data_IF_432697464283
#
_entry.id   IF_432697464283
#
_cell.length_a   1.000
_cell.length_b   1.000
_cell.length_c   1.000
_cell.angle_alpha   90.00
_cell.angle_beta   90.00
_cell.angle_gamma   90.00
#
_symmetry.space_group_name_H-M   'P 1'
#
loop_
_entity.id
_entity.type
_entity.pdbx_description
1 polymer ?
#
# COMPACT_ATOMS: atom_id res chain seq x y z
N UNK A 1 -5.20 10.94 7.46
CA UNK A 1 -4.55 9.97 6.77
C UNK A 1 -3.41 8.99 7.80
N UNK A 2 -2.83 10.12 8.57
CA UNK A 2 -2.39 9.22 9.81
C UNK A 2 -2.68 8.08 10.38
N UNK A 3 -4.11 8.41 10.56
CA UNK A 3 -4.89 7.39 11.03
C UNK A 3 -4.76 6.36 10.20
N UNK A 4 -4.67 6.19 9.03
CA UNK A 4 -4.69 5.04 8.04
C UNK A 4 -3.23 4.26 8.11
N UNK A 5 -2.39 5.14 7.82
CA UNK A 5 -0.97 4.49 7.82
C UNK A 5 -0.95 3.72 9.57
N UNK A 6 -1.14 4.69 10.84
CA UNK A 6 -1.15 3.80 11.76
C UNK A 6 -2.01 2.27 12.05
N UNK A 7 -2.97 2.18 11.72
CA UNK A 7 -3.40 1.11 11.22
C UNK A 7 -2.88 -0.22 10.45
N UNK A 8 -2.32 0.43 9.02
CA UNK A 8 -1.83 -0.55 8.75
C UNK A 8 -0.62 -0.88 9.32
N UNK A 9 -0.13 -0.01 9.33
CA UNK A 9 1.55 -0.28 10.43
C UNK A 9 1.42 -1.44 11.48
N UNK A 10 0.68 -1.24 12.36
CA UNK A 10 0.20 -1.87 13.95
C UNK A 10 -0.55 -3.11 13.21
N UNK A 11 -1.55 -3.45 11.75
CA UNK A 11 -2.04 -4.53 11.21
C UNK A 11 -0.26 -5.60 10.58
N UNK A 12 0.57 -4.87 10.33
CA UNK A 12 1.23 -5.37 9.93
C UNK A 12 1.49 -6.15 8.58
N UNK A 13 0.57 -7.27 7.83
CA UNK A 13 -0.20 -7.38 7.08
C UNK A 13 -1.37 -6.81 6.83
N UNK A 14 -1.45 -6.71 5.23
CA UNK A 14 -3.04 -6.31 4.43
C UNK A 14 -2.74 -6.89 3.44
N UNK A 15 -4.18 -6.71 2.35
CA UNK A 15 -4.28 -7.06 1.57
C UNK A 15 -4.69 -6.80 0.06
N UNK A 16 -3.67 -6.79 -0.99
CA UNK A 16 -3.74 -5.46 -1.81
C UNK A 16 -4.74 -6.30 -3.06
N UNK A 17 -5.77 -5.95 -3.75
CA UNK A 17 -6.46 -6.28 -4.46
C UNK A 17 -6.03 -5.17 -6.03
N UNK A 18 -6.06 -5.82 -6.97
CA UNK A 18 -5.75 -5.59 -8.39
C UNK A 18 -6.56 -6.55 -9.40
N UNK A 19 -6.26 -5.27 -10.28
CA UNK A 19 -7.19 -6.30 -11.47
C UNK A 19 -5.94 -6.54 -12.57
N UNK A 20 -6.37 -7.60 -12.93
CA UNK A 20 -5.52 -8.29 -14.56
C UNK A 20 -6.67 -8.37 -15.29
N UNK A 21 -6.99 -7.40 -15.98
CA UNK A 21 -7.96 -7.35 -16.75
C UNK A 21 -9.29 -7.19 -16.22
N UNK A 22 -10.13 -8.17 -16.25
CA UNK A 22 -11.22 -7.91 -15.44
C UNK A 22 -11.60 -8.63 -13.98
N UNK A 23 -9.86 -9.43 -13.90
CA UNK A 23 -10.27 -10.46 -13.04
C UNK A 23 -9.57 -9.83 -11.88
N UNK A 24 -10.03 -10.25 -11.14
CA UNK A 24 -9.44 -9.63 -9.61
C UNK A 24 -8.16 -10.36 -9.27
N UNK A 25 -7.16 -9.58 -8.77
CA UNK A 25 -6.02 -10.43 -8.03
C UNK A 25 -6.08 -10.15 -6.35
N UNK A 26 -5.50 -11.00 -5.02
CA UNK A 26 -5.20 -10.27 -4.40
C UNK A 26 -4.43 -11.13 -3.68
N UNK A 27 -3.37 -10.50 -2.82
CA UNK A 27 -2.01 -11.20 -2.66
C UNK A 27 -2.11 -10.24 -0.90
N UNK A 28 -1.59 -10.77 -0.13
CA UNK A 28 -0.47 -10.04 0.87
C UNK A 28 0.69 -8.93 0.74
N UNK A 29 0.13 -7.70 1.23
CA UNK A 29 1.72 -6.56 1.13
C UNK A 29 1.96 -6.71 2.99
N UNK A 30 2.95 -6.06 3.19
CA UNK A 30 3.54 -6.28 4.45
C UNK A 30 4.31 -4.42 4.48
N UNK A 31 4.47 -3.67 3.63
CA UNK A 31 4.99 -2.41 3.39
C UNK A 31 3.79 -1.06 3.50
N UNK A 32 4.20 -0.20 4.41
CA UNK A 32 3.26 0.98 4.47
C UNK A 32 4.30 1.95 4.67
N UNK A 33 4.07 3.38 4.00
CA UNK A 33 5.12 4.14 4.30
C UNK A 33 4.20 5.85 4.56
N UNK A 34 4.49 6.94 4.62
CA UNK A 34 4.37 8.30 4.75
C UNK A 34 5.26 9.27 4.19
N UNK A 35 5.42 9.43 3.23
CA UNK A 35 6.64 10.37 2.42
C UNK A 35 5.79 11.33 1.87
N UNK A 36 6.41 12.72 1.89
CA UNK A 36 5.44 13.63 1.39
C UNK A 36 4.01 14.22 1.63
N UNK A 37 3.44 13.91 2.15
CA UNK A 37 2.11 13.40 2.70
C UNK A 37 1.46 12.47 1.97
N UNK A 38 1.66 11.68 1.74
CA UNK A 38 1.10 10.58 1.23
C UNK A 38 1.73 8.98 1.27
N UNK A 39 0.72 8.59 1.26
CA UNK A 39 1.50 6.74 1.51
C UNK A 39 1.83 6.34 -0.02
N UNK A 40 2.65 5.10 0.86
CA UNK A 40 3.37 4.42 0.01
C UNK A 40 3.24 3.03 0.02
N UNK A 41 3.59 2.20 -1.04
CA UNK A 41 3.37 0.37 -1.12
C UNK A 41 4.39 0.61 -1.83
N UNK A 42 5.24 -1.13 -1.57
CA UNK A 42 6.31 -0.79 -2.45
C UNK A 42 5.71 -2.34 -2.24
N UNK A 43 6.62 -3.21 -4.04
CA UNK A 43 6.69 -4.55 -4.69
C UNK A 43 7.86 -3.97 -5.92
N UNK A 44 8.17 -5.12 -5.87
CA UNK A 44 9.25 -5.65 -7.09
C UNK A 44 8.60 -5.72 -8.70
N UNK A 45 9.40 -4.77 -9.50
CA UNK A 45 8.88 -4.58 -10.51
C UNK A 45 8.36 -6.42 -11.47
N UNK A 46 9.62 -7.10 -11.40
CA UNK A 46 9.28 -8.52 -11.52
C UNK A 46 7.99 -9.22 -11.69
N UNK A 47 7.57 -8.82 -10.05
CA UNK A 47 5.88 -9.23 -9.85
C UNK A 47 4.53 -9.07 -10.44
N UNK A 48 3.87 -10.36 -10.69
CA UNK A 48 2.77 -9.61 -11.57
C UNK A 48 1.92 -8.36 -11.32
N UNK A 49 2.27 -8.08 -10.11
CA UNK A 49 1.14 -7.09 -9.09
C UNK A 49 1.60 -5.81 -9.70
N UNK A 50 2.82 -5.69 -9.89
CA UNK A 50 3.48 -4.12 -10.20
C UNK A 50 3.25 -4.10 -12.15
N UNK A 51 2.36 -4.69 -12.90
CA UNK A 51 2.37 -5.11 -14.36
C UNK A 51 1.04 -4.40 -13.76
N UNK A 52 0.03 -5.48 -13.38
CA UNK A 52 -1.12 -5.18 -13.13
C UNK A 52 -1.42 -3.95 -12.85
N UNK A 53 -0.68 -2.85 -11.33
CA UNK A 53 -0.68 -1.65 -11.44
C UNK A 53 -0.56 -0.89 -12.13
N UNK A 54 0.31 -0.93 -13.29
CA UNK A 54 0.55 0.32 -14.35
C UNK A 54 -0.65 0.04 -15.36
N UNK A 55 -1.14 -1.31 -15.81
CA UNK A 55 -2.22 -1.17 -16.48
C UNK A 55 -3.48 -0.81 -16.34
N UNK A 56 -3.73 -1.11 -14.73
CA UNK A 56 -4.72 -0.18 -14.22
C UNK A 56 -4.82 -0.19 -12.63
N UNK A 57 -4.63 1.53 -12.19
CA UNK A 57 -4.22 1.76 -11.08
C UNK A 57 -5.42 1.63 -9.87
N UNK A 58 -6.46 1.06 -9.80
CA UNK A 58 -7.24 1.17 -8.98
C UNK A 58 -6.95 -0.09 -8.08
N UNK A 59 -7.12 0.38 -6.73
CA UNK A 59 -7.01 -0.80 -5.83
C UNK A 59 -7.42 -1.05 -4.89
N UNK A 60 -7.70 -1.89 -3.84
CA UNK A 60 -8.55 -2.09 -2.71
C UNK A 60 -7.38 -2.69 -1.94
N UNK A 61 -7.48 -2.08 -0.28
CA UNK A 61 -7.01 -2.72 0.56
C UNK A 61 -7.73 -3.34 1.99
N UNK A 62 -7.34 -4.48 2.44
CA UNK A 62 -8.05 -4.61 3.60
C UNK A 62 -7.36 -5.24 4.34
N UNK A 63 -7.59 -5.00 5.77
CA UNK A 63 -6.97 -5.91 7.02
C UNK A 63 -7.59 -5.76 8.35
N UNK A 64 -7.16 -6.65 9.11
CA UNK A 64 -7.75 -6.30 10.33
C UNK A 64 -6.86 -6.59 11.72
N UNK A 65 -6.99 -5.62 12.38
CA UNK A 65 -6.38 -5.36 14.09
C UNK A 65 -6.80 -5.08 14.62
N UNK A 66 -6.84 -5.56 16.35
CA UNK A 66 -7.43 -5.34 17.36
C UNK A 66 -8.89 -5.68 17.68
N UNK A 67 -9.63 -6.09 16.24
CA UNK A 67 -11.12 -6.62 16.58
C UNK A 67 -11.72 -5.21 15.82
N UNK A 68 -10.92 -4.63 14.72
CA UNK A 68 -11.13 -3.64 13.83
C UNK A 68 -10.90 -3.71 12.24
N UNK A 69 -11.33 -3.34 11.29
CA UNK A 69 -11.01 -4.04 10.03
C UNK A 69 -11.35 -2.54 9.30
N UNK A 70 -9.89 -2.51 8.37
CA UNK A 70 -10.09 -1.27 7.56
C UNK A 70 -10.22 -1.95 5.82
N UNK A 71 -11.41 -0.73 5.32
CA UNK A 71 -11.27 -1.23 3.57
C UNK A 71 -10.55 0.19 3.36
N UNK A 72 -10.40 -0.06 2.51
CA UNK A 72 -9.57 1.75 1.80
C UNK A 72 -9.32 1.35 -0.07
N UNK A 73 -10.38 2.00 -0.59
CA UNK A 73 -10.30 2.57 -2.18
C UNK A 73 -9.11 3.49 -2.53
N UNK A 74 -8.46 3.20 -3.51
CA UNK A 74 -7.51 4.45 -4.08
C UNK A 74 -7.01 3.80 -5.35
N UNK A 75 -5.97 4.47 -6.03
CA UNK A 75 -5.63 4.73 -7.25
C UNK A 75 -3.72 4.87 -7.00
N UNK A 76 -2.89 3.68 -7.06
CA UNK A 76 -1.50 3.32 -6.95
C UNK A 76 -1.02 3.93 -8.48
N UNK A 77 0.09 4.85 -7.94
CA UNK A 77 0.41 5.19 -8.92
C UNK A 77 2.10 5.77 -8.41
N UNK A 78 3.14 5.00 -10.12
CA UNK A 78 4.64 4.62 -9.82
C UNK A 78 5.13 6.11 -9.19
N UNK A 79 5.90 6.01 -8.29
CA UNK A 79 7.42 7.24 -8.31
C UNK A 79 8.43 6.52 -8.20
N UNK A 80 9.00 7.12 -9.15
CA UNK A 80 10.23 6.61 -9.91
C UNK A 80 11.74 7.22 -9.15
N UNK A 81 11.51 8.29 -8.39
CA UNK A 81 12.51 8.99 -7.39
C UNK A 81 12.83 7.86 -6.68
N UNK A 82 14.52 8.23 -6.20
CA UNK A 82 14.79 7.17 -5.56
C UNK A 82 15.46 7.64 -4.38
N UNK A 83 14.73 9.29 -4.06
CA UNK A 83 14.22 9.47 -2.64
C UNK A 83 13.22 8.44 -1.97
N UNK A 84 12.12 8.34 -2.94
CA UNK A 84 10.93 7.51 -2.57
C UNK A 84 11.57 6.38 -2.05
N UNK A 85 12.25 5.27 -2.90
CA UNK A 85 12.50 3.94 -2.74
C UNK A 85 13.72 4.52 -0.77
N UNK A 86 14.25 5.22 -1.00
CA UNK A 86 15.17 4.87 0.06
C UNK A 86 14.64 5.51 1.91
N UNK A 87 13.23 6.36 1.68
CA UNK A 87 12.44 6.51 2.65
C UNK A 87 11.89 4.83 2.74
N UNK A 88 11.27 4.56 1.73
CA UNK A 88 10.53 3.16 2.26
C UNK A 88 11.05 2.39 2.72
N UNK A 89 12.84 1.65 1.89
CA UNK A 89 13.73 0.70 2.36
C UNK A 89 14.05 1.31 4.01
N UNK A 90 14.57 2.49 4.51
CA UNK A 90 15.08 3.09 5.36
C UNK A 90 14.08 2.44 6.84
N UNK A 91 12.52 2.79 6.23
CA UNK A 91 11.47 2.06 7.45
C UNK A 91 11.36 0.49 7.34
N UNK A 92 11.59 -0.07 6.34
CA UNK A 92 11.61 -1.63 6.77
C UNK A 92 12.92 -1.90 6.12
N UNK A 93 13.95 -2.35 7.27
CA UNK A 93 15.58 -2.31 7.03
C UNK A 93 15.41 -3.71 6.55
N UNK A 94 15.08 -4.78 7.25
CA UNK A 94 15.09 -6.11 6.45
C UNK A 94 14.53 -6.12 5.01
N UNK A 95 14.06 -5.25 4.41
CA UNK A 95 13.99 -5.13 2.97
C UNK A 95 15.30 -5.39 2.19
N UNK A 96 16.33 -4.68 2.85
CA UNK A 96 17.48 -4.11 2.27
C UNK A 96 18.72 -5.63 1.67
N UNK A 97 17.94 -6.84 2.69
CA UNK A 97 18.80 -7.98 1.95
C UNK A 97 18.43 -8.73 0.39
N UNK A 98 17.11 -8.16 0.20
CA UNK A 98 16.42 -8.54 -1.13
C UNK A 98 16.46 -7.28 -2.43
N UNK A 99 16.31 -5.85 -1.33
CA UNK A 99 16.14 -4.75 -2.53
C UNK A 99 17.03 -3.74 -1.99
N UNK A 100 17.37 -2.52 -3.15
CA UNK A 100 17.98 -1.60 -2.68
C UNK A 100 17.97 -0.45 -3.58
N UNK A 101 17.73 1.16 -3.27
CA UNK A 101 17.75 1.95 -3.68
C UNK A 101 18.32 1.81 -5.44
N UNK A 102 17.43 2.18 -6.13
CA UNK A 102 17.96 2.61 -7.55
C UNK A 102 18.75 0.41 -8.16
N UNK A 103 18.06 -0.18 -7.76
CA UNK A 103 18.46 -1.96 -8.14
C UNK A 103 18.05 -1.85 -9.73
N UNK A 104 16.79 -1.04 -10.05
CA UNK A 104 16.15 -1.77 -11.45
C UNK A 104 14.80 -2.80 -10.76
N UNK A 105 14.72 -3.22 -9.96
CA UNK A 105 13.50 -4.06 -9.58
C UNK A 105 12.94 -3.41 -8.09
N UNK A 106 13.15 -2.89 -7.26
CA UNK A 106 12.30 -1.79 -6.23
C UNK A 106 11.54 -0.73 -7.12
N UNK A 107 10.19 -0.87 -6.75
CA UNK A 107 9.18 -0.03 -7.41
C UNK A 107 8.01 0.80 -5.91
N UNK A 108 8.11 1.68 -5.96
CA UNK A 108 7.04 2.31 -4.74
C UNK A 108 5.98 2.97 -5.51
N UNK A 109 5.09 3.12 -5.11
CA UNK A 109 3.53 3.83 -5.73
C UNK A 109 2.99 4.69 -4.76
N UNK A 110 2.55 5.65 -4.95
CA UNK A 110 1.85 6.57 -3.79
C UNK A 110 0.65 6.37 -3.86
N UNK A 111 -0.21 6.35 -3.25
CA UNK A 111 -1.90 6.37 -3.27
C UNK A 111 -2.53 7.26 -3.49
N UNK A 112 -3.49 7.35 -4.38
CA UNK A 112 -4.00 9.10 -4.32
C UNK A 112 -5.39 8.63 -4.46
N UNK A 113 -6.44 9.47 -4.53
CA UNK A 113 -8.08 9.35 -4.40
C UNK A 113 -8.46 8.39 -3.31
N UNK A 114 -7.41 8.55 -1.84
CA UNK A 114 -7.75 7.44 -1.07
C UNK A 114 -8.98 7.32 -0.52
N UNK A 115 -10.44 6.94 -0.14
CA UNK A 115 -10.99 6.90 0.70
C UNK A 115 -10.70 5.44 1.74
N UNK A 116 -10.98 5.31 2.60
CA UNK A 116 -10.66 4.61 3.96
C UNK A 116 -11.58 4.91 4.95
N UNK A 117 -12.40 3.36 5.03
CA UNK A 117 -12.95 2.89 6.13
C UNK A 117 -12.71 2.35 7.58
N UNK A 118 -12.66 2.97 8.76
CA UNK A 118 -12.03 1.67 9.52
C UNK A 118 -13.23 1.57 10.55
N UNK A 119 -13.78 0.34 10.41
CA UNK A 119 -14.80 -0.43 10.96
C UNK A 119 -14.66 -1.07 12.27
N UNK A 120 -15.72 -0.99 12.94
CA UNK A 120 -15.87 -2.36 14.10
C UNK A 120 -17.43 -2.75 14.40
N UNK A 121 -17.37 -3.62 15.03
CA UNK A 121 -18.61 -3.90 15.48
C UNK A 121 -19.71 -3.58 16.36
N UNK A 122 -19.01 -2.26 16.55
CA UNK A 122 -19.67 -1.75 17.95
C UNK A 122 -19.69 -0.24 17.67
N UNK A 123 -19.24 0.22 16.33
CA UNK A 123 -19.53 1.53 16.57
C UNK A 123 -19.67 2.30 14.91
N UNK A 124 -20.35 3.11 14.36
CA UNK A 124 -20.19 3.30 13.41
C UNK A 124 -18.90 3.81 12.63
N UNK A 125 -18.51 3.59 11.35
CA UNK A 125 -17.61 3.41 10.30
C UNK A 125 -16.69 4.70 10.74
N UNK A 126 -15.72 5.07 10.92
CA UNK A 126 -14.61 6.36 10.65
C UNK A 126 -13.93 6.09 9.37
N UNK A 127 -14.83 7.60 8.58
CA UNK A 127 -14.15 7.70 7.05
C UNK A 127 -13.04 8.66 6.88
N UNK A 128 -11.65 7.96 6.19
CA UNK A 128 -10.85 9.22 5.97
C UNK A 128 -10.71 9.13 4.43
N UNK A 129 -10.23 10.71 3.75
CA UNK A 129 -10.39 11.00 2.10
C UNK A 129 -8.83 12.05 2.31
N UNK A 130 -8.68 10.98 1.47
CA UNK A 130 -6.65 12.28 1.03
C UNK A 130 -6.87 11.80 -0.36
#
# INVERSE_FOLDING_TARGET
MHEVYEFLKAAGTYYLATLEGDQPRVRPFGTIDLFEDRLYIQTGKRKPVAEQLKANPKIEISAMHAGRWIRLTAEAVLDARIEAQIHMLDNYPSLKSMYAPGDGNTEVYFLRNVTASICSFTSEPEVHQF
#
